data_IF_894402966284
#
_entry.id   IF_894402966284
#
_cell.length_a   1.000
_cell.length_b   1.000
_cell.length_c   1.000
_cell.angle_alpha   90.00
_cell.angle_beta   90.00
_cell.angle_gamma   90.00
#
_symmetry.space_group_name_H-M   'P 1'
#
loop_
_entity.id
_entity.type
_entity.pdbx_description
1 polymer ?
#
# COMPACT_ATOMS: atom_id res chain seq x y z
N UNK A 1 -6.86 4.11 0.26
CA UNK A 1 -5.04 3.43 0.27
C UNK A 1 -4.73 2.39 1.53
N UNK A 2 -4.06 2.19 1.27
CA UNK A 2 -3.28 0.85 2.34
C UNK A 2 -2.34 1.27 2.70
N UNK A 3 -1.36 0.96 3.95
CA UNK A 3 0.07 0.78 4.55
C UNK A 3 -0.13 -0.51 4.93
N UNK A 4 0.85 -1.04 4.49
CA UNK A 4 1.45 -2.57 4.19
C UNK A 4 2.63 -2.53 5.49
N UNK A 5 2.42 -3.22 6.01
CA UNK A 5 3.82 -3.29 6.95
C UNK A 5 4.19 -4.90 6.20
N UNK A 6 5.72 -4.80 5.83
CA UNK A 6 6.47 -5.84 5.16
C UNK A 6 6.81 -6.50 6.04
N UNK A 7 7.10 -7.65 7.04
CA UNK A 7 8.39 -7.95 7.44
C UNK A 7 9.71 -8.34 7.10
N UNK A 8 10.77 -8.31 7.67
CA UNK A 8 11.98 -8.05 7.02
C UNK A 8 12.77 -8.91 8.61
N UNK A 9 14.13 -9.58 7.96
CA UNK A 9 14.95 -9.91 9.09
C UNK A 9 15.62 -8.60 10.21
N UNK A 10 15.83 -9.90 11.36
CA UNK A 10 15.78 -8.71 12.70
C UNK A 10 14.95 -8.26 13.24
N UNK A 11 13.47 -8.64 12.89
CA UNK A 11 12.18 -7.88 13.86
C UNK A 11 12.44 -6.30 13.22
N UNK A 12 12.52 -6.23 12.32
CA UNK A 12 12.30 -4.89 10.97
C UNK A 12 11.10 -5.24 10.39
N UNK A 13 10.11 -4.12 10.01
CA UNK A 13 9.20 -3.67 9.06
C UNK A 13 9.50 -2.78 8.07
N UNK A 14 9.04 -2.79 6.77
CA UNK A 14 8.73 -1.67 5.96
C UNK A 14 7.44 -1.32 6.30
N UNK A 15 7.34 0.03 5.91
CA UNK A 15 5.55 0.19 5.48
C UNK A 15 5.58 0.82 4.23
N UNK A 16 5.18 0.27 2.91
CA UNK A 16 4.86 0.27 1.83
C UNK A 16 3.50 1.29 1.80
N UNK A 17 3.67 2.58 1.21
CA UNK A 17 2.00 2.72 0.77
C UNK A 17 1.59 2.06 -0.83
N UNK A 18 0.44 1.66 -0.53
CA UNK A 18 -0.13 0.93 -1.37
C UNK A 18 -1.56 1.70 -2.06
N UNK A 19 -2.08 1.75 -2.81
CA UNK A 19 -3.10 2.28 -3.82
C UNK A 19 -3.77 1.14 -4.18
N UNK A 20 -5.06 1.27 -3.80
CA UNK A 20 -5.94 -0.12 -4.66
C UNK A 20 -6.98 1.00 -5.41
N UNK A 21 -7.79 0.08 -6.43
CA UNK A 21 -8.43 1.08 -7.12
C UNK A 21 -9.96 0.28 -7.74
N UNK A 22 -11.26 0.79 -7.80
CA UNK A 22 -12.25 0.15 -8.35
C UNK A 22 -12.39 -0.57 -7.02
N UNK A 23 -12.80 -2.56 -7.51
CA UNK A 23 -13.41 -3.17 -7.13
C UNK A 23 -11.72 -3.98 -5.46
N UNK A 24 -11.57 -3.56 -6.12
CA UNK A 24 -10.15 -3.74 -5.32
C UNK A 24 -10.25 -2.92 -4.16
N UNK A 25 -10.72 -1.65 -4.24
CA UNK A 25 -10.59 -0.54 -3.54
C UNK A 25 -11.89 -0.80 -2.25
N UNK A 26 -13.15 -1.49 -3.02
CA UNK A 26 -14.16 -2.08 -1.88
C UNK A 26 -14.10 -2.94 -1.49
N UNK A 27 -13.22 -3.88 -1.58
CA UNK A 27 -12.41 -5.30 -1.29
C UNK A 27 -11.52 -4.88 0.04
N UNK A 28 -10.98 -4.06 -0.14
CA UNK A 28 -9.60 -3.47 0.99
C UNK A 28 -10.37 -2.73 1.70
N UNK A 29 -11.25 -2.42 1.71
CA UNK A 29 -12.16 -1.48 2.37
C UNK A 29 -13.12 -2.64 4.17
N UNK A 30 -13.02 -3.68 3.46
CA UNK A 30 -13.61 -4.53 4.95
C UNK A 30 -12.35 -5.34 5.49
N UNK A 31 -10.81 -5.06 4.95
CA UNK A 31 -10.33 -5.65 6.10
C UNK A 31 -10.27 -4.51 7.30
N UNK A 32 -9.42 -5.11 8.62
CA UNK A 32 -8.95 -5.00 9.60
C UNK A 32 -7.38 -4.62 9.95
N UNK A 33 -6.52 -3.51 10.48
CA UNK A 33 -5.31 -2.94 11.04
C UNK A 33 -5.39 -4.55 11.24
N UNK A 34 -3.69 -4.93 10.93
CA UNK A 34 -2.88 -6.08 11.30
C UNK A 34 -3.49 -6.98 10.71
N UNK A 35 -4.59 -7.20 9.51
CA UNK A 35 -4.93 -8.59 9.18
C UNK A 35 -4.11 -8.44 7.93
N UNK A 36 -3.33 -10.05 7.74
CA UNK A 36 -2.84 -10.59 6.92
C UNK A 36 -3.53 -11.00 5.80
N UNK A 37 -2.54 -10.55 4.31
CA UNK A 37 -3.14 -10.24 2.94
C UNK A 37 -1.86 -10.64 1.99
N UNK A 38 -2.54 -11.08 1.11
CA UNK A 38 -1.31 -11.23 -0.08
C UNK A 38 -1.75 -10.38 -1.08
N UNK A 39 -1.06 -9.81 -1.87
CA UNK A 39 -1.67 -8.84 -2.77
C UNK A 39 -0.21 -8.56 -4.00
N UNK A 40 -0.60 -8.18 -5.26
CA UNK A 40 0.00 -8.27 -6.31
C UNK A 40 -0.08 -6.93 -7.11
N UNK A 41 0.82 -6.14 -7.70
CA UNK A 41 0.85 -4.64 -7.75
C UNK A 41 1.82 -4.66 -8.66
N UNK A 42 2.09 -2.88 -9.40
CA UNK A 42 3.33 -2.49 -9.72
C UNK A 42 4.02 -1.83 -8.91
N UNK A 43 5.06 -1.43 -8.68
CA UNK A 43 5.53 -0.34 -8.33
C UNK A 43 5.12 1.04 -9.34
N UNK A 44 4.79 2.61 -8.55
CA UNK A 44 4.83 3.33 -9.40
C UNK A 44 5.05 4.62 -8.34
N UNK A 45 5.42 5.85 -9.02
CA UNK A 45 6.00 7.07 -8.62
C UNK A 45 4.64 8.41 -9.11
N UNK A 46 4.36 9.03 -7.99
CA UNK A 46 3.72 10.05 -8.50
C UNK A 46 3.98 11.40 -8.22
N UNK A 47 4.23 12.38 -9.29
CA UNK A 47 4.62 14.03 -8.48
C UNK A 47 3.24 14.61 -7.90
N UNK A 48 3.66 15.30 -6.94
CA UNK A 48 2.42 16.42 -5.99
C UNK A 48 2.77 17.48 -5.42
N UNK A 49 2.06 18.39 -5.12
CA UNK A 49 2.66 19.71 -4.81
C UNK A 49 2.55 19.16 -3.23
N UNK A 50 3.13 19.88 -2.56
CA UNK A 50 3.30 19.76 -1.43
C UNK A 50 3.10 21.50 -1.00
N UNK A 51 2.22 21.66 -0.06
CA UNK A 51 1.80 23.20 0.57
C UNK A 51 2.51 22.84 1.39
N UNK A 52 3.36 24.13 1.79
CA UNK A 52 4.27 24.72 3.09
C UNK A 52 2.97 25.54 3.94
N UNK A 53 3.90 25.69 5.11
CA UNK A 53 2.95 26.67 5.98
C UNK A 53 3.41 28.28 5.74
N UNK A 54 4.40 28.32 5.23
CA UNK A 54 4.34 29.42 4.80
C UNK A 54 3.84 30.00 3.33
N UNK A 55 2.85 28.87 3.11
CA UNK A 55 1.94 29.37 1.46
C UNK A 55 2.94 28.88 0.56
N UNK A 56 4.31 28.75 0.35
CA UNK A 56 5.07 28.21 -0.98
C UNK A 56 4.36 26.92 -1.00
N UNK A 57 4.48 26.59 -2.46
CA UNK A 57 4.11 25.04 -2.77
C UNK A 57 5.85 24.16 -3.45
N UNK A 58 5.91 23.33 -2.99
CA UNK A 58 6.97 22.21 -3.16
C UNK A 58 6.61 20.99 -4.28
N UNK A 59 7.22 20.24 -5.16
CA UNK A 59 7.12 19.87 -6.09
C UNK A 59 7.61 18.37 -5.35
N UNK A 60 7.38 17.29 -5.19
CA UNK A 60 7.43 16.23 -4.13
C UNK A 60 7.05 14.78 -5.17
N UNK A 61 8.11 13.84 -5.06
CA UNK A 61 7.53 12.26 -5.54
C UNK A 61 7.59 11.24 -4.17
N UNK A 62 6.08 10.83 -4.62
CA UNK A 62 5.68 9.88 -3.80
C UNK A 62 5.57 8.04 -4.53
N UNK A 63 6.43 7.25 -3.84
CA UNK A 63 6.80 6.27 -4.62
C UNK A 63 5.51 5.00 -3.55
N UNK A 64 4.91 4.20 -4.66
CA UNK A 64 3.36 3.45 -3.83
C UNK A 64 3.63 2.11 -4.47
N UNK A 65 2.81 1.14 -4.11
CA UNK A 65 2.23 0.16 -4.84
C UNK A 65 1.03 0.27 -5.11
N UNK A 66 0.99 0.21 -7.08
CA UNK A 66 -0.48 0.21 -7.04
C UNK A 66 -0.87 -1.32 -7.61
N UNK A 67 -2.14 -1.46 -6.85
CA UNK A 67 -2.60 -2.96 -6.38
C UNK A 67 -3.57 -2.99 -7.64
N UNK A 68 -2.66 -4.67 -8.29
CA UNK A 68 -3.20 -5.25 -9.80
C UNK A 68 -4.48 -6.09 -8.87
N UNK A 69 -4.26 -6.86 -7.56
CA UNK A 69 -5.29 -7.86 -7.34
C UNK A 69 -4.72 -8.36 -5.79
N UNK A 70 -5.86 -8.72 -5.08
CA UNK A 70 -5.72 -9.42 -3.52
C UNK A 70 -5.59 -11.10 -3.96
N UNK A 71 -4.71 -11.96 -3.17
CA UNK A 71 -5.14 -13.13 -3.08
C UNK A 71 -5.41 -13.46 -2.14
N UNK A 72 -5.93 -14.84 -2.00
CA UNK A 72 -6.39 -15.59 -0.87
C UNK A 72 -5.38 -16.86 -0.83
N UNK A 73 -4.90 -16.52 1.10
CA UNK A 73 -4.28 -17.86 1.14
C UNK A 73 -5.09 -18.81 1.00
N UNK A 74 -4.27 -19.90 0.36
CA UNK A 74 -4.82 -21.38 0.16
C UNK A 74 -4.42 -22.09 1.23
N UNK A 75 -5.45 -22.91 2.02
CA UNK A 75 -4.81 -23.53 2.84
C UNK A 75 -4.49 -24.75 2.47
N UNK A 76 -3.37 -25.05 2.88
CA UNK A 76 -2.38 -26.05 2.35
C UNK A 76 -3.04 -26.76 2.86
N UNK A 77 -3.57 -28.41 2.68
CA UNK A 77 -4.14 -29.44 3.38
C UNK A 77 -2.85 -30.24 3.80
N UNK A 78 -2.33 -30.32 5.00
CA UNK A 78 -1.30 -31.71 4.82
C UNK A 78 -1.80 -33.24 4.87
#
# INVERSE_FOLDING_TARGET
>A
DLLIAVNRAYNKSDYIPAIAWGRNARYASTFRVGEKIHLMGRIQSRVYQKALDDGSVEERVAYEVSITKFEQEKEVEN
#
